data_IF_581400997910
#
_entry.id   IF_581400997910
#
_cell.length_a   1.000
_cell.length_b   1.000
_cell.length_c   1.000
_cell.angle_alpha   90.00
_cell.angle_beta   90.00
_cell.angle_gamma   90.00
#
_symmetry.space_group_name_H-M   'P 1'
#
loop_
_entity.id
_entity.type
_entity.pdbx_description
1 polymer ?
#
# COMPACT_ATOMS: atom_id res chain seq x y z
N UNK A 1 -14.57 -8.17 13.43
CA UNK A 1 -13.13 -8.61 13.83
C UNK A 1 -12.66 -9.73 14.83
N UNK A 2 -14.27 -9.63 15.97
CA UNK A 2 -14.00 -11.19 16.84
C UNK A 2 -13.72 -12.25 16.50
N UNK A 3 -13.56 -12.89 15.32
CA UNK A 3 -13.27 -14.04 15.01
C UNK A 3 -11.87 -14.35 14.35
N UNK A 4 -11.05 -13.18 15.00
CA UNK A 4 -9.64 -12.60 14.69
C UNK A 4 -8.87 -12.99 16.14
N UNK A 5 -10.07 -13.67 16.91
CA UNK A 5 -9.48 -13.94 18.55
C UNK A 5 -9.59 -15.76 18.29
N UNK A 6 -10.34 -16.16 17.27
CA UNK A 6 -10.68 -17.93 17.35
C UNK A 6 -9.21 -18.90 17.43
N UNK A 7 -7.96 -18.35 16.81
CA UNK A 7 -7.21 -19.11 17.31
C UNK A 7 -6.37 -19.41 18.53
N UNK A 8 -6.79 -18.15 19.41
CA UNK A 8 -6.17 -18.76 20.92
C UNK A 8 -7.29 -19.20 21.62
N UNK A 9 -8.64 -19.22 21.14
CA UNK A 9 -9.14 -19.91 21.72
C UNK A 9 -9.24 -21.26 21.52
N UNK A 10 -9.89 -22.26 23.08
CA UNK A 10 -9.88 -23.70 23.16
C UNK A 10 -11.67 -23.52 21.73
N UNK A 11 -11.53 -25.21 21.77
CA UNK A 11 -12.92 -24.88 21.00
C UNK A 11 -14.44 -25.18 21.76
N UNK A 12 -13.94 -24.98 23.17
CA UNK A 12 -15.15 -25.19 23.71
C UNK A 12 -15.42 -23.92 24.87
N UNK A 13 -14.38 -22.86 24.46
CA UNK A 13 -14.12 -21.50 25.18
C UNK A 13 -14.75 -20.54 24.30
N UNK A 14 -15.38 -19.25 24.99
CA UNK A 14 -15.57 -18.43 24.46
C UNK A 14 -14.84 -16.85 24.78
N UNK A 15 -15.09 -16.03 23.85
CA UNK A 15 -14.30 -14.56 23.77
C UNK A 15 -14.25 -14.03 25.11
N UNK A 16 -13.42 -14.17 25.71
CA UNK A 16 -13.08 -13.13 27.24
C UNK A 16 -13.15 -11.89 27.20
N UNK A 17 -13.16 -11.15 28.16
CA UNK A 17 -12.87 -9.65 28.50
C UNK A 17 -11.52 -9.09 27.73
N UNK A 18 -10.50 -10.12 28.14
CA UNK A 18 -9.13 -9.56 27.27
C UNK A 18 -9.18 -9.69 26.09
N UNK A 19 -9.71 -10.79 25.16
CA UNK A 19 -10.22 -10.98 23.49
C UNK A 19 -10.99 -9.31 23.04
N UNK A 20 -12.10 -9.18 23.93
CA UNK A 20 -13.04 -7.84 23.56
C UNK A 20 -11.94 -6.39 23.80
N UNK A 21 -11.09 -5.97 24.46
CA UNK A 21 -10.18 -5.07 25.15
C UNK A 21 -9.19 -5.37 23.88
N UNK A 22 -8.22 -6.20 22.83
CA UNK A 22 -7.97 -6.45 22.20
C UNK A 22 -8.45 -6.00 20.87
N UNK A 23 -9.62 -6.31 20.68
CA UNK A 23 -10.60 -6.07 19.58
C UNK A 23 -11.16 -4.89 19.51
N UNK A 24 -11.41 -4.20 20.29
CA UNK A 24 -11.59 -2.60 20.53
C UNK A 24 -10.53 -1.60 20.22
N UNK A 25 -9.36 -2.35 20.73
CA UNK A 25 -8.16 -1.64 20.85
C UNK A 25 -7.81 -1.30 19.23
N UNK A 26 -8.11 -2.53 18.34
CA UNK A 26 -7.36 -2.89 16.92
C UNK A 26 -8.79 -1.63 15.62
N UNK A 27 -9.92 -2.15 16.38
CA UNK A 27 -10.99 -1.19 15.71
C UNK A 27 -10.61 0.56 15.70
N UNK A 28 -10.40 1.00 17.40
CA UNK A 28 -9.97 2.04 17.20
C UNK A 28 -8.25 2.95 16.23
N UNK A 29 -7.43 1.72 16.33
CA UNK A 29 -6.14 1.98 15.90
C UNK A 29 -6.53 2.56 13.98
N UNK A 30 -7.64 1.64 13.76
CA UNK A 30 -7.81 1.95 12.10
C UNK A 30 -8.53 3.11 12.06
N UNK A 31 -9.27 3.51 13.52
CA UNK A 31 -10.51 3.90 12.83
C UNK A 31 -11.63 4.11 13.13
N UNK A 32 -12.32 2.30 13.17
CA UNK A 32 -13.35 1.75 12.71
C UNK A 32 -14.00 1.36 13.72
N UNK A 33 -14.35 1.64 15.18
CA UNK A 33 -14.61 1.97 16.63
C UNK A 33 -15.54 2.12 16.69
N UNK A 34 -16.59 3.27 16.03
CA UNK A 34 -17.84 3.62 15.94
C UNK A 34 -19.15 2.72 15.09
N UNK A 35 -18.26 2.02 14.09
CA UNK A 35 -18.73 0.81 13.36
C UNK A 35 -18.96 -0.62 14.04
N UNK A 36 -18.70 -1.14 15.34
CA UNK A 36 -18.54 -2.15 16.27
C UNK A 36 -19.68 -3.22 16.64
N UNK A 37 -21.34 -1.82 16.06
CA UNK A 37 -22.03 -2.95 16.18
C UNK A 37 -23.38 -2.91 14.93
N UNK A 38 -22.55 -2.21 13.31
CA UNK A 38 -23.15 -2.37 12.14
C UNK A 38 -22.42 -3.51 11.16
N UNK A 39 -23.29 -4.02 11.05
CA UNK A 39 -22.86 -5.47 10.05
C UNK A 39 -21.50 -5.28 9.07
N UNK A 40 -21.36 -5.97 8.81
CA UNK A 40 -20.25 -5.95 7.47
C UNK A 40 -20.73 -5.44 6.32
N UNK A 41 -21.75 -6.32 6.12
CA UNK A 41 -22.83 -6.32 4.61
C UNK A 41 -23.28 -4.50 3.98
N UNK A 42 -23.87 -3.74 4.94
CA UNK A 42 -23.80 -2.37 5.58
C UNK A 42 -22.47 -1.66 5.34
N UNK A 43 -21.44 -1.72 5.60
CA UNK A 43 -20.49 -0.96 5.36
C UNK A 43 -20.21 -0.27 3.97
N UNK A 44 -19.44 0.48 3.73
CA UNK A 44 -18.60 1.12 2.44
C UNK A 44 -17.65 0.31 2.35
N UNK A 45 -16.96 0.62 1.06
CA UNK A 45 -15.81 -0.42 0.34
C UNK A 45 -14.76 0.01 1.38
N UNK A 46 -14.39 1.35 1.93
CA UNK A 46 -12.85 1.61 2.45
C UNK A 46 -13.30 0.97 4.02
N UNK A 47 -15.24 1.14 4.95
CA UNK A 47 -14.76 0.84 5.98
C UNK A 47 -14.42 -0.40 6.34
N UNK A 48 -14.71 -1.26 5.42
CA UNK A 48 -14.75 -2.45 5.16
C UNK A 48 -13.58 -3.07 5.05
N UNK A 49 -12.77 -1.78 4.28
CA UNK A 49 -11.34 -2.42 4.06
C UNK A 49 -10.83 -2.65 6.05
N UNK A 50 -11.14 -1.19 6.04
CA UNK A 50 -10.23 -1.06 7.45
C UNK A 50 -10.74 -1.92 8.74
N UNK A 51 -12.24 -2.57 8.36
CA UNK A 51 -12.08 -3.35 9.16
C UNK A 51 -11.65 -4.98 9.52
N UNK A 52 -11.12 -5.27 8.05
CA UNK A 52 -10.68 -6.14 8.20
C UNK A 52 -8.60 -6.34 8.36
N UNK A 53 -8.63 -4.82 7.96
CA UNK A 53 -7.26 -4.66 8.83
C UNK A 53 -7.73 -4.36 10.48
N UNK A 54 -8.20 -3.85 10.81
CA UNK A 54 -8.91 -4.57 12.40
C UNK A 54 -8.76 -5.46 13.14
N UNK A 55 -9.63 -6.25 11.69
CA UNK A 55 -9.21 -7.92 11.99
C UNK A 55 -8.12 -8.41 11.69
N UNK A 56 -7.21 -8.10 11.08
CA UNK A 56 -5.92 -8.46 11.15
C UNK A 56 -4.82 -8.14 12.15
N UNK A 57 -5.14 -6.75 12.82
CA UNK A 57 -4.35 -6.61 14.13
C UNK A 57 -4.66 -7.14 14.96
N UNK A 58 -5.83 -7.33 15.18
CA UNK A 58 -6.30 -8.54 16.25
C UNK A 58 -5.95 -9.64 16.61
N UNK A 59 -5.22 -9.94 15.65
CA UNK A 59 -4.25 -11.30 15.75
C UNK A 59 -3.32 -11.18 16.33
N UNK A 60 -2.71 -10.66 16.70
CA UNK A 60 -1.57 -9.71 17.27
C UNK A 60 -0.13 -10.69 16.57
N UNK A 61 -0.16 -10.76 15.48
CA UNK A 61 0.61 -11.47 14.87
C UNK A 61 2.10 -10.08 14.39
N UNK A 62 3.08 -11.08 14.47
CA UNK A 62 4.89 -10.22 14.14
C UNK A 62 4.34 -9.80 12.54
N UNK A 63 4.00 -10.29 12.18
CA UNK A 63 3.42 -10.65 10.78
C UNK A 63 2.35 -10.99 10.18
N UNK A 64 2.09 -9.65 9.01
CA UNK A 64 0.47 -9.09 8.64
C UNK A 64 0.79 -9.72 6.88
N UNK A 65 -0.14 -10.37 6.33
CA UNK A 65 -0.35 -10.03 4.89
C UNK A 65 -1.56 -10.16 5.09
N UNK A 66 -1.15 -8.89 3.47
CA UNK A 66 -2.38 -8.59 3.09
C UNK A 66 -2.28 -8.35 1.45
N UNK A 67 -3.28 -9.10 1.05
CA UNK A 67 -2.97 -9.40 -0.41
C UNK A 67 -4.43 -8.45 -0.72
N UNK A 68 -3.90 -7.41 -2.05
CA UNK A 68 -4.41 -6.14 -2.43
C UNK A 68 -5.81 -5.76 -1.80
N UNK A 69 -4.80 -5.40 -0.67
CA UNK A 69 -6.03 -3.97 0.56
C UNK A 69 -6.75 -2.59 0.03
N UNK A 70 -5.90 -2.65 -1.50
CA UNK A 70 -6.82 -1.23 -2.29
C UNK A 70 -7.24 -1.08 -3.61
N UNK A 71 -7.66 -2.09 -3.66
CA UNK A 71 -8.34 -2.76 -4.98
C UNK A 71 -9.64 -2.14 -5.34
N UNK A 72 -10.08 -1.96 -4.10
CA UNK A 72 -11.71 -1.80 -4.35
C UNK A 72 -11.79 0.27 -3.65
N UNK A 73 -10.80 0.78 -3.44
CA UNK A 73 -10.94 2.05 -2.23
C UNK A 73 -10.76 3.23 -3.70
N UNK A 74 -10.73 4.30 -3.36
CA UNK A 74 -10.63 5.59 -3.81
C UNK A 74 -8.97 5.68 -3.21
N UNK A 75 -8.50 6.97 -3.83
CA UNK A 75 -6.72 7.31 -3.57
C UNK A 75 -6.88 7.47 -1.97
N UNK A 76 -7.54 8.45 -1.68
CA UNK A 76 -7.24 8.97 -0.13
C UNK A 76 -7.37 7.77 0.63
N UNK A 77 -8.43 6.60 0.64
CA UNK A 77 -8.18 5.42 1.38
C UNK A 77 -7.12 4.08 1.33
N UNK A 78 -6.77 4.49 -0.28
CA UNK A 78 -5.72 3.67 -0.11
C UNK A 78 -4.29 4.38 0.27
N UNK A 79 -4.16 5.50 0.03
CA UNK A 79 -3.17 6.32 0.99
C UNK A 79 -3.02 5.90 2.39
N UNK A 80 -4.23 6.26 3.27
CA UNK A 80 -4.79 5.68 4.49
C UNK A 80 -4.17 4.43 4.67
N UNK A 81 -4.43 3.32 4.17
CA UNK A 81 -4.06 1.83 4.76
C UNK A 81 -2.82 1.79 4.46
N UNK A 82 -1.69 2.40 3.53
CA UNK A 82 -0.27 2.41 3.66
C UNK A 82 0.21 3.11 4.95
N UNK A 83 -0.12 4.46 4.39
CA UNK A 83 0.43 5.18 6.47
C UNK A 83 -0.25 4.76 7.31
N UNK A 84 -1.19 3.58 7.75
CA UNK A 84 -0.83 3.05 8.86
C UNK A 84 -0.30 1.61 8.71
N UNK A 85 0.02 1.06 7.52
CA UNK A 85 1.19 0.06 7.16
C UNK A 85 2.03 0.32 7.88
N UNK A 86 2.75 1.67 6.91
CA UNK A 86 4.24 2.36 7.53
C UNK A 86 4.00 2.51 9.23
N UNK A 87 3.26 2.82 9.70
CA UNK A 87 3.35 2.92 11.02
C UNK A 87 3.20 1.58 11.88
N UNK A 88 2.73 0.67 11.70
CA UNK A 88 3.07 -0.53 12.11
C UNK A 88 3.95 -0.87 12.01
N UNK A 89 4.89 -1.17 10.83
CA UNK A 89 6.10 -1.54 10.54
C UNK A 89 6.91 -0.23 11.43
N UNK A 90 6.77 0.29 11.62
CA UNK A 90 7.83 1.77 12.44
C UNK A 90 7.67 1.20 14.02
N UNK A 91 6.58 0.31 14.47
CA UNK A 91 6.26 0.12 15.74
C UNK A 91 7.06 -1.41 15.99
N UNK A 92 7.78 -1.90 14.51
CA UNK A 92 8.26 -3.47 14.54
C UNK A 92 7.79 -4.51 13.98
N UNK A 93 6.37 -3.98 13.69
CA UNK A 93 5.36 -5.37 12.55
C UNK A 93 6.16 -5.83 11.15
N UNK A 94 6.21 -6.71 10.78
CA UNK A 94 6.51 -7.17 9.06
C UNK A 94 5.12 -6.98 8.34
N UNK A 95 5.20 -6.29 7.56
CA UNK A 95 3.81 -6.33 6.62
C UNK A 95 4.83 -6.82 5.12
N UNK A 96 4.22 -7.83 4.73
CA UNK A 96 3.95 -8.57 3.27
C UNK A 96 2.51 -7.82 2.53
N UNK A 97 3.02 -6.83 1.33
CA UNK A 97 1.80 -6.30 1.01
C UNK A 97 1.28 -6.83 -0.52
N UNK A 98 0.49 -7.01 -0.85
CA UNK A 98 0.61 -7.32 -2.92
C UNK A 98 -0.60 -5.85 -3.01
N UNK A 99 0.17 -5.31 -4.43
CA UNK A 99 -0.53 -4.53 -4.35
C UNK A 99 -0.27 -4.17 -6.04
N UNK A 100 -1.04 -3.59 -6.86
CA UNK A 100 -0.90 -3.17 -8.39
C UNK A 100 -0.08 -1.50 -8.20
N UNK A 101 -0.48 -0.81 -7.49
CA UNK A 101 -0.20 0.88 -7.60
C UNK A 101 1.17 1.12 -7.19
N UNK A 102 2.04 1.17 -7.85
CA UNK A 102 3.71 1.28 -8.27
C UNK A 102 3.63 2.60 -7.66
N UNK A 103 3.24 3.60 -7.65
CA UNK A 103 3.15 4.75 -6.55
C UNK A 103 3.26 4.68 -5.10
N UNK A 104 2.16 3.91 -4.94
CA UNK A 104 2.16 3.77 -3.09
C UNK A 104 3.40 2.50 -2.96
N UNK A 105 3.26 2.06 -3.81
CA UNK A 105 4.71 0.68 -3.40
C UNK A 105 5.84 1.69 -3.42
N UNK A 106 6.48 2.62 -4.66
CA UNK A 106 7.13 3.47 -4.08
C UNK A 106 7.36 4.73 -3.08
N UNK A 107 6.87 4.62 -2.39
CA UNK A 107 6.14 6.09 -1.43
C UNK A 107 6.30 5.24 -0.11
N UNK A 108 5.82 4.04 0.09
CA UNK A 108 5.35 3.64 1.13
C UNK A 108 6.56 2.05 1.99
N UNK A 109 7.15 1.67 0.92
CA UNK A 109 7.51 0.02 1.50
C UNK A 109 9.28 0.72 1.32
N UNK A 110 9.78 -0.25 2.17
CA UNK A 110 10.57 -0.31 2.24
C UNK A 110 12.04 -1.21 1.69
N UNK A 111 10.99 -2.56 0.72
CA UNK A 111 11.34 -3.43 -0.13
C UNK A 111 10.74 -3.37 -1.06
N UNK A 112 10.91 -3.66 -2.32
CA UNK A 112 9.71 -4.62 -3.02
C UNK A 112 10.59 -5.55 -3.34
N UNK A 113 9.48 -6.79 -4.07
CA UNK A 113 9.49 -8.23 -5.11
C UNK A 113 8.72 -7.73 -6.52
N UNK A 114 9.09 -7.44 -7.30
CA UNK A 114 8.93 -7.36 -8.86
C UNK A 114 8.47 -8.70 -9.55
N UNK A 115 7.34 -9.25 -9.38
CA UNK A 115 6.77 -10.60 -9.96
C UNK A 115 6.33 -10.44 -11.45
N UNK A 116 6.95 -11.19 -12.57
CA UNK A 116 5.71 -11.62 -13.31
C UNK A 116 5.87 -13.34 -14.13
N UNK A 117 4.94 -13.66 -14.50
CA UNK A 117 4.67 -14.30 -15.39
C UNK A 117 5.31 -15.29 -14.54
N UNK A 118 4.86 -15.59 -12.95
CA UNK A 118 4.86 -16.13 -11.74
C UNK A 118 6.84 -16.58 -11.19
N UNK A 119 7.66 -15.81 -12.05
CA UNK A 119 8.85 -15.48 -11.56
C UNK A 119 9.32 -14.19 -11.13
N UNK A 120 10.64 -14.41 -9.94
CA UNK A 120 10.75 -13.04 -9.81
C UNK A 120 11.56 -12.32 -10.67
N UNK A 121 11.13 -11.56 -11.08
CA UNK A 121 12.52 -10.21 -12.11
C UNK A 121 12.80 -9.51 -10.76
N UNK A 122 12.89 -8.95 -10.02
CA UNK A 122 13.67 -8.38 -9.27
C UNK A 122 13.61 -7.79 -7.57
N UNK A 123 14.28 -7.71 -6.46
CA UNK A 123 14.31 -7.79 -5.06
C UNK A 123 14.76 -7.24 -4.84
N UNK A 124 14.38 -5.60 -4.44
CA UNK A 124 15.57 -4.75 -3.49
C UNK A 124 14.76 -3.31 -2.88
N UNK A 125 15.41 -2.18 -2.68
CA UNK A 125 14.80 -1.25 -2.30
C UNK A 125 13.64 -0.21 -3.51
N UNK A 126 12.69 0.57 -3.40
CA UNK A 126 11.81 0.86 -4.65
C UNK A 126 12.63 1.34 -5.21
N UNK A 127 13.42 2.10 -5.60
CA UNK A 127 14.66 3.01 -6.47
C UNK A 127 14.72 2.06 -7.55
N UNK A 128 15.34 1.04 -7.20
CA UNK A 128 16.68 0.02 -7.84
C UNK A 128 15.34 -0.91 -8.69
N UNK A 129 14.49 -1.24 -7.80
CA UNK A 129 13.05 -2.23 -8.72
C UNK A 129 12.73 -1.46 -9.36
N UNK A 130 12.01 -0.44 -9.51
CA UNK A 130 11.28 0.31 -9.96
C UNK A 130 11.84 1.02 -11.25
N UNK A 131 12.75 0.42 -12.47
CA UNK A 131 12.80 1.69 -13.25
C UNK A 131 12.45 0.91 -14.71
N UNK A 132 12.17 1.66 -15.54
CA UNK A 132 11.67 1.82 -16.64
C UNK A 132 11.99 0.45 -17.57
N UNK A 133 13.30 -0.37 -17.36
CA UNK A 133 13.60 -1.60 -17.97
C UNK A 133 13.08 -2.64 -16.84
N UNK A 134 12.97 -2.70 -15.87
CA UNK A 134 12.41 -3.85 -15.12
C UNK A 134 10.45 -3.48 -15.58
N UNK A 135 9.80 -1.98 -15.61
CA UNK A 135 8.93 -1.87 -16.11
C UNK A 135 8.25 -2.45 -17.50
N UNK A 136 9.42 -2.49 -18.21
CA UNK A 136 9.08 -3.09 -19.35
C UNK A 136 8.94 -4.20 -19.52
N UNK A 137 10.21 -5.14 -19.08
CA UNK A 137 10.08 -6.51 -18.79
C UNK A 137 9.07 -6.94 -18.29
N UNK A 138 8.55 -6.74 -16.81
CA UNK A 138 7.42 -7.26 -16.22
C UNK A 138 5.81 -7.04 -16.78
N UNK A 139 5.68 -5.58 -17.22
CA UNK A 139 4.62 -5.15 -17.01
C UNK A 139 3.95 -4.96 -19.58
N UNK A 140 5.17 -5.06 -19.27
CA UNK A 140 5.05 -4.54 -20.98
C UNK A 140 5.07 -3.33 -21.52
N UNK A 141 5.29 -2.19 -20.09
CA UNK A 141 4.86 -1.01 -20.34
C UNK A 141 5.84 -0.18 -20.75
N UNK A 142 5.60 0.86 -21.63
CA UNK A 142 6.64 2.00 -21.54
C UNK A 142 6.78 3.57 -20.78
N UNK A 143 7.20 3.47 -19.56
CA UNK A 143 7.08 4.01 -18.82
C UNK A 143 8.39 4.92 -18.74
N UNK A 144 8.73 6.41 -18.18
CA UNK A 144 9.42 7.16 -17.40
C UNK A 144 9.22 7.29 -15.89
N UNK A 145 10.43 6.67 -15.65
CA UNK A 145 10.67 6.63 -13.73
C UNK A 145 11.65 8.18 -13.82
N UNK A 146 11.44 8.76 -12.64
CA UNK A 146 12.40 9.90 -11.95
C UNK A 146 11.91 10.19 -11.06
N UNK A 147 12.77 10.45 -10.24
CA UNK A 147 12.68 11.70 -8.49
C UNK A 147 12.23 12.84 -9.11
N UNK A 148 11.04 13.06 -8.37
CA UNK A 148 10.78 14.18 -8.16
C UNK A 148 11.51 15.12 -7.22
N UNK A 149 11.78 16.20 -7.75
CA UNK A 149 13.10 16.95 -6.76
C UNK A 149 12.18 17.41 -5.46
N UNK A 150 10.85 18.31 -5.91
CA UNK A 150 10.42 18.46 -4.66
C UNK A 150 9.77 18.26 -3.55
N UNK A 151 9.43 16.92 -3.80
CA UNK A 151 8.84 15.49 -2.39
C UNK A 151 9.91 14.30 -2.46
N UNK A 152 11.11 14.26 -3.32
CA UNK A 152 11.92 13.32 -2.81
C UNK A 152 11.73 12.10 -3.07
N UNK A 153 10.51 11.66 -3.80
CA UNK A 153 10.17 10.36 -4.27
C UNK A 153 9.71 10.29 -5.62
N UNK A 154 10.12 9.01 -5.75
CA UNK A 154 10.26 8.32 -7.45
C UNK A 154 8.31 8.66 -7.69
N UNK A 155 9.00 8.96 -8.99
CA UNK A 155 7.33 9.10 -9.64
C UNK A 155 7.28 8.18 -10.96
N UNK A 156 6.24 7.66 -11.43
CA UNK A 156 6.38 6.48 -12.51
C UNK A 156 5.65 7.43 -13.55
N UNK A 157 5.38 7.47 -14.62
CA UNK A 157 4.76 8.16 -15.61
C UNK A 157 4.99 7.10 -17.09
N UNK A 158 3.57 6.42 -17.07
CA UNK A 158 3.21 5.18 -18.05
C UNK A 158 2.88 6.03 -19.50
N UNK A 159 3.56 5.56 -20.44
CA UNK A 159 3.31 5.83 -21.49
C UNK A 159 2.10 5.39 -22.35
N UNK A 160 1.00 6.10 -23.48
CA UNK A 160 0.09 4.73 -23.65
C UNK A 160 1.08 3.91 -24.58
N UNK A 161 0.41 2.91 -25.14
CA UNK A 161 0.62 1.90 -26.21
C UNK A 161 0.80 3.11 -27.54
N UNK A 162 2.01 2.62 -28.25
CA UNK A 162 2.21 3.08 -29.27
C UNK A 162 2.65 4.95 -29.65
N UNK A 163 2.72 5.26 -28.55
CA UNK A 163 3.17 6.67 -28.59
C UNK A 163 4.29 7.08 -28.59
N UNK A 164 5.58 6.78 -28.37
CA UNK A 164 6.59 6.81 -28.30
C UNK A 164 7.80 6.17 -28.72
N UNK A 165 8.58 6.07 -29.34
CA UNK A 165 9.58 4.85 -29.75
C UNK A 165 10.89 5.87 -28.34
N UNK A 166 11.17 4.76 -27.41
CA UNK A 166 11.88 4.75 -26.39
C UNK A 166 12.82 5.61 -26.69
N UNK A 167 13.69 5.49 -27.96
CA UNK A 167 14.81 6.02 -28.29
C UNK A 167 14.91 7.34 -28.36
N UNK A 168 14.02 8.01 -28.82
CA UNK A 168 13.59 9.56 -28.49
C UNK A 168 14.35 10.59 -27.12
N UNK A 169 13.61 10.01 -26.25
CA UNK A 169 14.35 10.46 -24.60
C UNK A 169 15.67 9.90 -24.23
N UNK A 170 16.42 10.94 -25.26
CA UNK A 170 17.82 10.82 -24.48
C UNK A 170 17.38 11.90 -23.09
N UNK A 171 17.75 11.44 -21.69
CA UNK A 171 18.15 12.35 -20.77
C UNK A 171 18.01 13.67 -20.79
N UNK A 172 17.15 14.14 -21.03
CA UNK A 172 16.75 16.13 -21.06
C UNK A 172 17.14 16.13 -19.46
N UNK A 173 18.18 16.51 -19.25
CA UNK A 173 18.52 17.39 -17.89
C UNK A 173 17.32 18.07 -17.93
N UNK A 174 16.30 17.83 -16.26
CA UNK A 174 15.78 18.95 -16.44
C UNK A 174 16.42 19.97 -15.73
N UNK A 175 16.70 20.57 -16.16
CA UNK A 175 17.59 21.76 -16.14
C UNK A 175 16.01 22.93 -15.29
N UNK A 176 16.55 23.37 -14.18
CA UNK A 176 15.98 24.14 -13.40
C UNK A 176 15.60 25.77 -14.02
N UNK A 177 14.96 25.66 -14.51
CA UNK A 177 14.03 27.20 -15.45
C UNK A 177 12.71 26.97 -15.28
N UNK A 178 11.74 26.04 -14.25
CA UNK A 178 10.22 26.87 -14.19
C UNK A 178 10.73 27.73 -13.05
N UNK A 179 10.44 28.83 -13.18
CA UNK A 179 10.11 29.96 -12.54
C UNK A 179 8.90 30.35 -12.20
N UNK A 180 8.92 29.88 -11.03
CA UNK A 180 7.31 29.44 -10.52
C UNK A 180 6.67 31.11 -10.16
N UNK A 181 5.68 31.68 -10.88
CA UNK A 181 5.01 33.18 -10.65
C UNK A 181 5.12 33.23 -9.65
N UNK A 182 5.90 34.40 -8.85
CA UNK A 182 5.37 34.49 -7.29
C UNK A 182 3.86 35.08 -6.75
N UNK A 183 2.78 35.49 -8.17
CA UNK A 183 1.99 36.58 -7.96
C UNK A 183 0.42 35.65 -7.76
N UNK A 184 0.38 34.10 -8.00
CA UNK A 184 -0.24 33.12 -7.85
C UNK A 184 -1.08 33.53 -6.49
N UNK A 185 -1.74 33.99 -5.96
CA UNK A 185 -3.21 34.03 -4.85
C UNK A 185 -4.11 33.18 -4.92
#
# INVERSE_FOLDING_TARGET
VMTARYPYLKWWEQEGPEDKVIVEQAMKEVGVYHLRNRSVQSLSGGERQRVFLAKALAQQTEVLLLDEPTAALDLVYADDIFHEGRRLCDEGKTILIVVHDLELAAKYCTKLVLVSDGHIVDVGVPRDVLTAENLRNAFRLSAAVYDDPYFKQQRIFVFPKGTIKIDDFKQTEVTSEMSIDPNLK
#
